data_IF_437204070878
#
_entry.id   IF_437204070878
#
_cell.length_a   1.000
_cell.length_b   1.000
_cell.length_c   1.000
_cell.angle_alpha   90.00
_cell.angle_beta   90.00
_cell.angle_gamma   90.00
#
_symmetry.space_group_name_H-M   'P 1'
#
loop_
_entity.id
_entity.type
_entity.pdbx_description
1 polymer ?
#
# COMPACT_ATOMS: atom_id res chain seq x y z
N UNK A 1 1.88 -13.59 -22.74
CA UNK A 1 2.24 -13.68 -20.83
C UNK A 1 1.14 -14.01 -20.54
N UNK A 2 0.95 -15.20 -19.46
CA UNK A 2 -0.26 -15.86 -19.01
C UNK A 2 -0.68 -15.49 -17.73
N UNK A 3 -1.50 -15.63 -17.50
CA UNK A 3 -1.80 -14.78 -16.22
C UNK A 3 -0.98 -15.22 -14.85
N UNK A 4 -0.73 -16.24 -14.50
CA UNK A 4 0.38 -16.66 -13.46
C UNK A 4 2.11 -15.83 -14.04
N UNK A 5 2.42 -16.27 -14.78
CA UNK A 5 3.46 -15.19 -15.27
C UNK A 5 3.46 -13.49 -15.03
N UNK A 6 2.14 -13.10 -15.47
CA UNK A 6 1.85 -11.90 -15.08
C UNK A 6 1.62 -11.11 -13.47
N UNK A 7 0.64 -12.38 -12.56
CA UNK A 7 0.93 -12.36 -11.50
C UNK A 7 2.15 -12.16 -10.82
N UNK A 8 3.52 -13.23 -11.24
CA UNK A 8 4.44 -13.59 -10.78
C UNK A 8 5.43 -12.03 -11.22
N UNK A 9 5.11 -11.37 -12.04
CA UNK A 9 5.79 -10.23 -12.75
C UNK A 9 5.74 -9.34 -11.93
N UNK A 10 4.62 -8.90 -10.73
CA UNK A 10 3.67 -7.71 -10.39
C UNK A 10 5.02 -7.57 -9.14
N UNK A 11 5.64 -6.20 -8.75
CA UNK A 11 6.49 -6.07 -7.78
C UNK A 11 5.64 -5.05 -6.39
N UNK A 12 6.22 -4.48 -5.82
CA UNK A 12 6.05 -3.48 -4.90
C UNK A 12 7.02 -2.47 -5.83
N UNK A 13 6.53 -1.42 -5.92
CA UNK A 13 7.22 -0.55 -6.29
C UNK A 13 7.44 0.78 -5.22
N UNK A 14 8.56 1.28 -5.06
CA UNK A 14 8.92 2.19 -4.11
C UNK A 14 9.53 3.16 -4.42
N UNK A 15 9.75 3.43 -5.82
CA UNK A 15 10.66 4.62 -6.72
C UNK A 15 9.28 4.61 -7.70
N UNK A 16 9.77 6.31 -8.02
CA UNK A 16 8.39 6.76 -9.01
C UNK A 16 8.55 7.87 -9.86
N UNK A 17 8.84 7.60 -11.26
CA UNK A 17 9.10 8.90 -11.67
C UNK A 17 8.07 10.35 -11.27
N UNK A 18 8.47 11.31 -11.79
CA UNK A 18 8.23 12.42 -11.07
C UNK A 18 6.47 12.71 -12.25
N UNK A 19 6.08 11.57 -13.14
CA UNK A 19 5.32 12.08 -14.23
C UNK A 19 4.35 11.49 -13.87
N UNK A 20 2.86 12.61 -13.80
CA UNK A 20 1.46 12.32 -14.05
C UNK A 20 0.73 10.76 -13.78
N UNK A 21 0.03 10.12 -13.26
CA UNK A 21 -0.71 9.35 -13.99
C UNK A 21 -2.33 10.36 -14.50
N UNK A 22 -2.78 9.75 -15.56
CA UNK A 22 -3.72 10.65 -16.45
C UNK A 22 -5.35 10.05 -15.46
N UNK A 23 -6.40 10.92 -15.02
CA UNK A 23 -7.10 10.46 -14.89
C UNK A 23 -8.32 9.38 -15.32
N UNK A 24 -8.05 9.36 -16.86
CA UNK A 24 -8.62 8.04 -17.10
C UNK A 24 -7.78 6.70 -17.15
N UNK A 25 -6.83 6.70 -17.18
CA UNK A 25 -5.86 5.75 -16.94
C UNK A 25 -6.40 5.38 -15.41
N UNK A 26 -6.32 6.28 -14.46
CA UNK A 26 -6.93 5.68 -13.00
C UNK A 26 -8.25 5.24 -13.24
N UNK A 27 -8.93 5.98 -13.91
CA UNK A 27 -10.55 5.41 -13.81
C UNK A 27 -10.48 3.84 -14.73
N UNK A 28 -9.82 3.71 -15.98
CA UNK A 28 -9.69 2.43 -16.12
C UNK A 28 -9.46 1.17 -15.02
N UNK A 29 -8.10 1.86 -14.52
CA UNK A 29 -7.63 0.63 -13.20
C UNK A 29 -9.03 0.40 -11.98
N UNK A 30 -9.40 1.60 -11.83
CA UNK A 30 -10.67 1.27 -10.65
C UNK A 30 -12.09 0.04 -11.64
N UNK A 31 -12.06 0.61 -12.65
CA UNK A 31 -13.37 0.14 -13.19
C UNK A 31 -12.72 -1.28 -13.58
N UNK A 32 -11.64 -2.06 -13.72
CA UNK A 32 -10.83 -3.47 -13.75
C UNK A 32 -11.36 -3.29 -12.25
N UNK A 33 -10.66 -3.11 -11.26
CA UNK A 33 -10.75 -3.42 -10.11
C UNK A 33 -11.66 -3.72 -8.94
N UNK A 34 -12.56 -2.90 -9.78
CA UNK A 34 -14.23 -2.76 -8.99
C UNK A 34 -14.96 -4.16 -9.34
N UNK A 35 -14.34 -5.06 -10.23
CA UNK A 35 -15.23 -6.58 -10.02
C UNK A 35 -14.49 -7.07 -9.51
N UNK A 36 -13.77 -7.02 -8.17
CA UNK A 36 -13.54 -7.89 -6.95
C UNK A 36 -14.80 -8.60 -6.58
N UNK A 37 -15.02 -9.67 -6.15
CA UNK A 37 -15.90 -10.13 -5.23
C UNK A 37 -16.18 -9.67 -4.42
N UNK A 38 -17.62 -9.41 -3.42
CA UNK A 38 -17.60 -9.17 -2.30
C UNK A 38 -19.22 -9.76 -1.78
N UNK A 39 -18.77 -9.80 -0.37
CA UNK A 39 -19.96 -10.74 0.67
C UNK A 39 -21.07 -10.03 0.18
N UNK A 40 -22.74 -11.19 -0.38
CA UNK A 40 -23.33 -10.67 -0.99
C UNK A 40 -23.08 -9.41 -2.30
N UNK A 41 -22.61 -9.33 -2.48
CA UNK A 41 -22.34 -7.96 -3.72
C UNK A 41 -22.29 -6.25 -2.96
N UNK A 42 -22.11 -6.48 -1.40
CA UNK A 42 -22.05 -5.43 -0.88
C UNK A 42 -21.30 -4.56 -0.78
N UNK A 43 -20.38 -4.30 -2.13
CA UNK A 43 -19.33 -3.31 -2.25
C UNK A 43 -18.90 -2.17 -1.16
N UNK A 44 -18.67 -2.44 -0.22
CA UNK A 44 -18.51 -2.14 1.41
C UNK A 44 -17.23 -0.62 1.11
N UNK A 45 -16.45 -0.38 0.20
CA UNK A 45 -15.47 0.26 -0.33
C UNK A 45 -15.91 1.53 -0.71
N UNK A 46 -14.93 2.27 -0.28
CA UNK A 46 -14.96 3.92 -0.99
C UNK A 46 -13.22 4.34 -1.52
N UNK A 47 -13.07 5.03 -2.60
CA UNK A 47 -11.71 5.41 -3.07
C UNK A 47 -11.83 6.30 -3.01
N UNK A 48 -10.54 7.33 -2.46
CA UNK A 48 -10.07 8.62 -2.92
C UNK A 48 -9.02 8.92 -3.04
N UNK A 49 -8.81 9.15 -4.86
CA UNK A 49 -8.00 9.31 -5.45
C UNK A 49 -7.13 10.68 -5.09
N UNK A 50 -6.55 10.99 -4.79
CA UNK A 50 -5.18 12.30 -4.35
C UNK A 50 -3.56 12.28 -5.14
N UNK A 51 -4.09 13.31 -5.61
CA UNK A 51 -2.67 13.37 -6.51
C UNK A 51 -1.94 14.99 -6.43
N UNK A 52 -1.10 15.63 -7.04
CA UNK A 52 -1.27 16.66 -6.65
C UNK A 52 -0.40 17.60 -5.79
N UNK A 53 -1.59 18.83 -5.30
CA UNK A 53 -1.39 19.57 -3.85
C UNK A 53 -1.79 19.08 -3.09
N UNK A 54 -3.09 18.06 -3.10
CA UNK A 54 -3.84 17.66 -2.03
C UNK A 54 -2.60 16.33 -1.44
N UNK A 55 -1.67 15.27 -2.37
CA UNK A 55 -1.18 14.35 -1.92
C UNK A 55 0.09 14.69 -1.45
N UNK A 56 0.49 16.17 -2.01
CA UNK A 56 2.01 16.94 -1.68
C UNK A 56 1.59 17.57 0.02
N UNK A 57 0.11 18.01 0.25
CA UNK A 57 0.12 18.49 1.76
C UNK A 57 0.05 17.55 3.01
N UNK A 58 -0.63 16.11 2.78
CA UNK A 58 -0.58 15.05 3.34
C UNK A 58 0.60 14.58 3.36
N UNK A 59 1.77 14.55 2.82
CA UNK A 59 3.04 14.10 2.84
C UNK A 59 3.78 14.99 3.48
N UNK A 60 3.61 16.34 3.30
CA UNK A 60 4.30 17.34 4.10
C UNK A 60 3.42 17.12 5.78
N UNK A 61 2.31 16.99 6.01
CA UNK A 61 1.77 16.72 6.99
C UNK A 61 1.76 15.45 7.93
N UNK A 62 2.09 14.10 7.12
CA UNK A 62 2.30 13.02 7.87
C UNK A 62 3.88 13.15 8.34
N UNK A 63 4.86 13.66 7.43
CA UNK A 63 6.64 14.26 7.57
C UNK A 63 6.81 14.73 9.12
N UNK A 64 5.71 15.83 9.04
CA UNK A 64 6.11 17.06 10.13
C UNK A 64 5.51 15.98 11.51
N UNK A 65 4.46 15.82 11.39
CA UNK A 65 4.26 14.89 12.87
C UNK A 65 4.91 13.83 12.98
N UNK A 66 5.27 12.85 12.11
CA UNK A 66 6.10 12.33 12.54
C UNK A 66 7.76 12.26 13.12
N UNK A 67 8.51 13.47 12.37
CA UNK A 67 9.32 14.16 12.90
C UNK A 67 8.95 14.17 14.34
N UNK A 68 7.61 15.61 14.93
CA UNK A 68 7.66 15.79 15.55
C UNK A 68 7.19 14.56 17.13
N UNK A 69 7.44 13.43 16.81
CA UNK A 69 7.29 12.16 17.26
C UNK A 69 5.85 12.30 17.87
N UNK A 70 4.60 12.83 17.16
CA UNK A 70 3.16 12.39 17.43
C UNK A 70 2.88 11.12 17.49
N UNK A 71 2.32 10.67 18.11
CA UNK A 71 1.69 8.73 18.39
C UNK A 71 1.18 9.00 16.54
N UNK A 72 0.70 7.63 16.66
CA UNK A 72 0.23 7.37 15.17
C UNK A 72 -1.51 7.18 15.77
N UNK A 73 -1.67 7.80 14.47
CA UNK A 73 -3.55 7.50 14.32
C UNK A 73 -3.94 6.91 13.98
N UNK A 74 -4.31 5.88 13.94
CA UNK A 74 -4.80 4.78 12.93
C UNK A 74 -6.59 4.69 13.17
N UNK A 75 -7.26 4.45 12.47
CA UNK A 75 -9.01 4.40 12.62
C UNK A 75 -9.30 3.11 12.61
N UNK A 76 -8.45 2.05 12.90
CA UNK A 76 -8.74 0.27 13.31
C UNK A 76 -7.00 0.27 14.11
N UNK A 77 -7.70 -0.82 14.46
CA UNK A 77 -6.84 -1.50 16.04
C UNK A 77 -5.41 -2.21 14.88
N UNK A 78 -4.33 -2.40 15.01
CA UNK A 78 -3.34 -2.39 13.94
C UNK A 78 -2.22 -3.26 15.30
N UNK A 79 -1.57 -4.30 15.15
CA UNK A 79 -0.84 -4.93 15.68
C UNK A 79 0.11 -5.20 14.93
N UNK A 80 1.79 -4.38 15.40
CA UNK A 80 2.84 -4.18 14.51
C UNK A 80 4.02 -5.55 14.95
N UNK A 81 3.51 -6.40 15.97
CA UNK A 81 4.44 -7.17 16.51
C UNK A 81 3.92 -8.93 15.99
N UNK A 82 4.90 -9.30 15.01
CA UNK A 82 4.50 -10.68 14.53
C UNK A 82 5.96 -11.12 15.17
N UNK A 83 5.26 -12.44 15.23
CA UNK A 83 5.85 -13.96 15.76
C UNK A 83 6.59 -14.58 14.68
N UNK A 84 7.44 -15.46 14.83
CA UNK A 84 7.09 -16.72 14.35
C UNK A 84 8.06 -16.50 12.76
N UNK A 85 7.46 -17.10 11.95
CA UNK A 85 7.32 -17.40 10.28
C UNK A 85 6.79 -16.22 9.96
N UNK A 86 6.19 -15.53 10.12
CA UNK A 86 5.40 -14.16 9.87
C UNK A 86 6.69 -12.63 10.48
N UNK A 87 7.31 -13.02 11.13
CA UNK A 87 8.15 -11.91 11.38
C UNK A 87 9.48 -12.00 10.90
N UNK A 88 10.29 -13.37 10.75
CA UNK A 88 11.05 -13.82 9.84
C UNK A 88 10.61 -13.13 8.29
N UNK A 89 9.73 -13.58 7.80
CA UNK A 89 9.38 -12.84 6.49
C UNK A 89 9.38 -11.29 6.60
N UNK A 90 9.16 -10.63 7.54
CA UNK A 90 9.02 -9.13 7.59
C UNK A 90 10.51 -8.76 7.67
N UNK A 91 11.38 -9.74 8.19
CA UNK A 91 13.05 -8.94 8.67
C UNK A 91 13.18 -9.74 6.86
N UNK A 92 13.36 -10.40 6.16
CA UNK A 92 14.25 -10.51 5.34
C UNK A 92 13.72 -9.83 4.12
N UNK A 93 12.31 -8.91 4.34
CA UNK A 93 12.53 -7.97 3.16
C UNK A 93 13.08 -6.57 3.65
N UNK A 94 12.96 -6.76 4.82
CA UNK A 94 13.47 -5.43 5.23
C UNK A 94 15.02 -5.34 4.98
N UNK A 95 15.64 -6.27 5.28
CA UNK A 95 17.27 -6.73 4.64
C UNK A 95 17.13 -6.26 3.54
N UNK A 96 16.78 -7.25 2.44
CA UNK A 96 16.80 -6.62 1.18
C UNK A 96 16.70 -5.21 0.50
N UNK A 97 15.79 -4.50 0.68
CA UNK A 97 15.59 -2.99 0.69
C UNK A 97 16.55 -2.43 0.99
N UNK A 98 17.13 -2.94 2.58
CA UNK A 98 18.53 -1.95 2.99
C UNK A 98 19.80 -2.23 1.99
N UNK A 99 19.64 -3.57 2.12
CA UNK A 99 21.15 -3.90 1.04
C UNK A 99 21.22 -3.79 -0.44
N UNK A 100 19.71 -3.36 -1.11
CA UNK A 100 19.38 -2.95 -2.41
C UNK A 100 19.66 -1.26 -2.38
N UNK A 101 19.11 -0.79 -1.06
CA UNK A 101 19.70 0.65 -1.03
C UNK A 101 21.03 1.17 -0.34
N UNK A 102 21.91 0.29 0.15
CA UNK A 102 23.38 0.68 0.72
C UNK A 102 23.15 0.91 1.44
N UNK A 103 22.08 0.70 2.44
CA UNK A 103 21.62 0.96 4.10
C UNK A 103 22.51 0.10 4.93
N UNK A 104 23.73 0.53 5.56
CA UNK A 104 23.68 -0.06 7.19
C UNK A 104 23.43 -0.13 8.21
N UNK A 105 23.69 -0.99 8.81
CA UNK A 105 22.73 -0.90 10.34
C UNK A 105 23.33 -0.07 10.86
N UNK A 106 24.54 0.25 11.22
CA UNK A 106 24.79 1.57 11.83
C UNK A 106 24.43 2.99 11.41
N UNK A 107 24.01 2.96 9.92
CA UNK A 107 23.46 4.28 9.40
C UNK A 107 22.42 4.57 9.36
N UNK A 108 21.75 5.73 10.95
CA UNK A 108 20.91 5.84 11.39
C UNK A 108 20.44 6.98 10.59
N UNK A 109 20.97 7.75 9.81
CA UNK A 109 20.27 9.20 8.85
C UNK A 109 19.18 8.06 7.97
N UNK A 110 20.28 7.31 7.13
CA UNK A 110 19.85 6.98 5.56
C UNK A 110 18.57 5.86 6.60
N UNK A 111 18.82 5.48 7.51
CA UNK A 111 17.20 4.47 8.22
C UNK A 111 16.22 5.50 8.20
N UNK A 112 16.58 6.67 8.86
CA UNK A 112 15.11 7.50 9.06
C UNK A 112 15.02 7.89 7.69
N UNK A 113 15.89 8.19 6.85
CA UNK A 113 15.09 9.08 5.47
C UNK A 113 14.03 7.26 4.77
N UNK A 114 14.65 6.32 4.82
CA UNK A 114 14.21 5.19 4.22
C UNK A 114 12.68 5.13 4.86
N UNK A 115 13.00 5.30 6.14
CA UNK A 115 11.20 5.62 6.49
C UNK A 115 10.77 6.02 6.62
N UNK A 116 11.02 7.83 6.57
CA UNK A 116 10.06 8.51 5.84
C UNK A 116 9.54 8.53 4.86
N UNK A 117 10.41 8.14 3.57
CA UNK A 117 9.60 7.67 2.54
C UNK A 117 8.40 7.33 2.51
N UNK A 118 8.20 5.98 3.40
CA UNK A 118 7.19 5.96 3.35
C UNK A 118 6.09 6.34 3.81
N UNK A 119 6.43 7.13 4.92
CA UNK A 119 4.84 8.56 5.43
C UNK A 119 4.73 9.40 3.97
N UNK A 120 5.74 9.70 3.62
CA UNK A 120 5.88 10.47 1.92
C UNK A 120 5.06 9.55 0.70
N UNK A 121 4.71 7.81 1.38
CA UNK A 121 3.81 7.57 -0.01
C UNK A 121 5.22 7.31 -0.92
N UNK A 122 6.49 7.12 -0.35
CA UNK A 122 7.37 6.70 -1.53
C UNK A 122 7.68 7.94 -2.49
N UNK A 123 6.86 9.00 -2.41
CA UNK A 123 6.82 10.14 -3.41
C UNK A 123 6.17 10.06 -4.60
N UNK A 124 5.19 8.80 -4.78
CA UNK A 124 4.39 8.60 -5.83
C UNK A 124 3.13 10.07 -5.91
N UNK A 125 3.37 9.65 -7.53
CA UNK A 125 2.36 11.12 -7.86
C UNK A 125 0.83 11.15 -7.70
N UNK A 126 0.39 9.53 -7.38
CA UNK A 126 -0.94 9.06 -7.21
C UNK A 126 -0.85 8.29 -5.80
N UNK A 127 -2.27 8.27 -5.20
CA UNK A 127 -2.61 7.49 -3.98
C UNK A 127 -3.78 7.24 -4.17
N UNK A 128 -4.04 5.79 -3.96
CA UNK A 128 -5.71 5.60 -4.02
C UNK A 128 -5.90 5.45 -2.28
N UNK A 129 -6.56 5.97 -1.36
CA UNK A 129 -7.04 5.87 -0.24
C UNK A 129 -8.13 5.00 0.17
N UNK A 130 -7.90 3.86 0.38
CA UNK A 130 -9.25 2.60 0.53
C UNK A 130 -9.91 3.37 2.01
N UNK A 131 -11.21 2.82 1.67
CA UNK A 131 -11.94 3.25 3.29
C UNK A 131 -13.10 2.50 3.15
N UNK A 132 -13.90 2.67 3.92
CA UNK A 132 -14.85 2.02 4.10
C UNK A 132 -15.91 2.62 5.46
N UNK A 133 -17.16 2.26 5.04
CA UNK A 133 -17.82 2.70 6.57
C UNK A 133 -17.85 2.37 8.21
N UNK A 134 -18.02 3.35 8.81
CA UNK A 134 -17.63 2.85 10.12
C UNK A 134 -18.59 2.06 11.19
N UNK A 135 -19.58 2.35 10.27
CA UNK A 135 -20.34 0.82 11.10
C UNK A 135 -20.02 -0.92 10.79
N UNK A 136 -19.40 -0.56 10.06
CA UNK A 136 -18.69 -1.76 8.97
C UNK A 136 -17.18 -2.59 9.93
N UNK A 137 -16.88 -1.58 10.78
CA UNK A 137 -15.60 -1.62 11.70
C UNK A 137 -15.18 -3.07 11.74
N UNK A 138 -16.36 -3.77 12.66
CA UNK A 138 -16.61 -5.14 13.09
C UNK A 138 -16.57 -6.53 12.62
N UNK A 139 -16.80 -5.84 11.20
CA UNK A 139 -16.81 -7.00 10.52
C UNK A 139 -15.20 -7.11 9.61
N UNK A 140 -14.89 -8.53 9.76
CA UNK A 140 -13.72 -8.92 8.94
C UNK A 140 -14.03 -9.10 7.87
N UNK A 141 -15.74 -9.23 6.97
CA UNK A 141 -15.80 -9.81 5.89
C UNK A 141 -15.65 -8.55 5.41
N UNK A 142 -15.66 -7.02 5.40
CA UNK A 142 -15.51 -5.57 5.05
C UNK A 142 -13.63 -5.93 4.97
N UNK A 143 -13.01 -6.10 5.43
CA UNK A 143 -11.81 -5.77 5.10
C UNK A 143 -11.26 -6.89 4.21
N UNK A 144 -11.40 -8.04 4.22
CA UNK A 144 -11.56 -9.37 2.99
C UNK A 144 -11.46 -9.00 1.64
N UNK A 145 -13.03 -8.12 1.56
CA UNK A 145 -13.59 -7.24 0.25
C UNK A 145 -12.46 -6.21 -0.16
N UNK A 146 -12.03 -5.62 1.13
CA UNK A 146 -11.13 -4.26 0.61
C UNK A 146 -9.68 -4.70 0.18
N UNK A 147 -9.24 -6.10 0.54
CA UNK A 147 -7.89 -6.46 0.38
C UNK A 147 -8.04 -7.03 -1.12
N UNK A 148 -9.28 -7.93 -1.99
CA UNK A 148 -9.49 -8.34 -3.08
C UNK A 148 -9.77 -7.29 -4.08
N UNK A 149 -10.30 -6.18 -3.69
CA UNK A 149 -10.06 -4.58 -4.60
C UNK A 149 -8.48 -4.36 -4.56
N UNK A 150 -8.11 -4.16 -3.32
CA UNK A 150 -6.70 -3.75 -3.41
C UNK A 150 -5.98 -3.98 -4.16
N UNK A 151 -5.94 -5.88 -4.59
CA UNK A 151 -5.08 -6.35 -5.13
C UNK A 151 -5.21 -6.48 -6.79
N UNK A 152 -6.91 -6.22 -6.88
CA UNK A 152 -7.21 -6.32 -8.18
C UNK A 152 -6.93 -4.85 -8.78
N UNK A 153 -6.85 -4.02 -7.95
CA UNK A 153 -6.32 -2.23 -8.53
C UNK A 153 -4.50 -2.53 -8.82
N UNK A 154 -3.97 -3.51 -7.88
CA UNK A 154 -2.67 -3.71 -8.18
C UNK A 154 -2.38 -4.59 -9.68
N UNK A 155 -2.84 -5.16 -10.01
CA UNK A 155 -3.27 -6.19 -11.14
C UNK A 155 -3.68 -5.03 -12.55
N UNK A 156 -4.40 -4.52 -11.86
CA UNK A 156 -5.46 -3.60 -12.77
C UNK A 156 -3.97 -2.59 -13.48
N UNK A 157 -3.24 -1.99 -12.47
CA UNK A 157 -2.59 -0.91 -12.77
C UNK A 157 -1.15 -1.74 -12.94
N UNK A 158 -0.82 -2.94 -12.88
CA UNK A 158 0.47 -3.14 -13.63
C UNK A 158 0.70 -3.75 -14.91
N UNK A 159 -0.83 -3.91 -15.57
CA UNK A 159 -1.10 -4.22 -16.52
C UNK A 159 -1.18 -2.77 -17.88
N UNK A 160 -1.42 -1.74 -17.16
CA UNK A 160 -0.67 -0.29 -17.85
C UNK A 160 0.50 0.06 -17.77
N UNK A 161 1.10 -0.49 -16.98
CA UNK A 161 2.74 -0.09 -16.95
C UNK A 161 3.04 0.77 -15.29
N UNK A 162 2.01 0.67 -14.64
CA UNK A 162 1.79 1.37 -13.21
C UNK A 162 2.11 0.59 -12.20
N UNK A 163 3.24 0.91 -11.42
CA UNK A 163 3.70 0.42 -10.50
C UNK A 163 2.79 0.66 -9.04
N UNK A 164 2.81 -0.16 -7.92
CA UNK A 164 1.91 -0.16 -7.06
C UNK A 164 2.81 -0.20 -5.93
N UNK A 165 2.23 0.42 -4.26
CA UNK A 165 2.79 -0.33 -3.63
C UNK A 165 1.28 0.20 -2.18
N UNK A 166 1.24 -0.95 -1.89
CA UNK A 166 0.19 -1.15 -0.51
C UNK A 166 1.34 -0.59 0.78
N UNK A 167 0.63 1.14 1.28
CA UNK A 167 1.34 1.63 1.98
C UNK A 167 0.46 1.98 3.47
N UNK A 168 0.79 0.69 4.46
CA UNK A 168 0.65 1.49 5.95
C UNK A 168 1.04 2.79 6.65
N UNK A 169 2.25 3.43 6.03
CA UNK A 169 2.91 3.89 6.71
C UNK A 169 2.10 5.41 6.40
N UNK A 170 1.72 5.87 5.13
CA UNK A 170 0.87 7.10 4.52
C UNK A 170 -0.46 7.15 4.80
N UNK A 171 -0.69 6.28 6.14
CA UNK A 171 -1.69 6.43 6.43
C UNK A 171 -1.85 6.59 8.24
N UNK A 172 -0.47 6.59 8.63
CA UNK A 172 0.00 6.28 9.81
C UNK A 172 -0.48 7.53 10.81
N UNK A 173 -0.76 8.53 10.63
CA UNK A 173 -1.32 10.14 10.51
C UNK A 173 -2.84 10.41 10.12
N UNK A 174 -3.89 9.64 9.84
CA UNK A 174 -5.14 9.50 9.35
C UNK A 174 -6.06 10.81 9.61
N UNK A 175 -5.48 11.49 10.29
CA UNK A 175 -6.12 12.77 11.01
C UNK A 175 -5.82 13.84 9.60
N UNK A 176 -4.66 13.66 9.30
CA UNK A 176 -4.15 14.53 7.90
C UNK A 176 -4.31 13.83 6.74
N UNK A 177 -4.49 12.55 6.31
CA UNK A 177 -5.19 12.24 5.43
C UNK A 177 -6.43 12.84 5.31
N UNK A 178 -7.32 12.21 6.39
CA UNK A 178 -8.98 12.76 6.44
C UNK A 178 -8.78 14.39 6.19
N UNK A 179 -7.92 15.36 6.60
CA UNK A 179 -7.98 16.37 6.63
C UNK A 179 -8.37 17.04 4.99
N UNK A 180 -7.32 16.41 4.35
CA UNK A 180 -6.15 17.20 3.33
C UNK A 180 -7.38 16.46 1.92
N UNK A 181 -7.66 14.66 2.10
CA UNK A 181 -8.65 14.27 1.20
C UNK A 181 -9.76 14.61 1.24
N UNK A 182 -10.38 14.90 2.35
CA UNK A 182 -11.98 15.21 2.56
C UNK A 182 -12.67 13.74 2.78
N UNK A 183 -12.19 12.84 3.42
CA UNK A 183 -12.68 12.27 3.74
C UNK A 183 -13.66 12.17 5.10
N UNK A 184 -14.63 11.74 5.01
CA UNK A 184 -15.87 11.67 5.94
C UNK A 184 -15.54 11.11 7.26
N UNK A 185 -16.47 11.57 8.47
CA UNK A 185 -15.63 11.06 9.44
C UNK A 185 -16.73 9.88 9.44
N UNK A 186 -17.51 9.42 9.07
CA UNK A 186 -18.03 8.18 8.62
C UNK A 186 -17.69 7.02 8.14
N UNK A 187 -16.42 7.78 7.68
CA UNK A 187 -15.42 6.47 7.54
C UNK A 187 -14.44 6.29 7.61
N UNK A 188 -13.72 5.22 8.04
CA UNK A 188 -12.90 4.54 8.34
C UNK A 188 -11.25 4.29 7.38
N UNK A 189 -10.69 4.98 7.43
CA UNK A 189 -9.22 4.84 6.96
C UNK A 189 -8.44 3.80 7.14
N UNK A 190 -8.47 2.63 5.67
CA UNK A 190 -8.00 1.64 5.74
C UNK A 190 -6.40 1.29 5.57
N UNK A 191 -6.28 1.50 4.31
CA UNK A 191 -5.10 1.68 3.62
C UNK A 191 -4.69 2.59 2.62
N UNK A 192 -3.50 3.00 2.40
CA UNK A 192 -3.46 3.59 0.76
C UNK A 192 -2.83 2.55 0.00
N UNK A 193 -2.57 3.05 -1.31
CA UNK A 193 -1.86 2.45 -2.34
C UNK A 193 -1.27 3.71 -3.18
N UNK A 194 0.36 3.57 -3.24
CA UNK A 194 0.93 4.73 -3.74
C UNK A 194 1.25 3.99 -5.12
N UNK A 195 1.15 5.01 -6.39
CA UNK A 195 1.16 4.61 -7.73
C UNK A 195 1.62 5.40 -8.39
N UNK A 196 2.50 5.05 -9.62
CA UNK A 196 3.21 5.75 -10.71
C UNK A 196 3.77 4.76 -11.93
N UNK A 197 4.21 5.65 -12.75
CA UNK A 197 5.12 5.17 -13.28
C UNK A 197 6.43 4.79 -12.52
N UNK A 198 7.04 3.29 -12.40
CA UNK A 198 7.87 2.80 -11.93
C UNK A 198 9.25 3.89 -12.33
N UNK A 199 10.18 4.10 -11.28
CA UNK A 199 11.85 4.58 -11.75
C UNK A 199 12.58 3.70 -11.29
N UNK A 200 12.90 2.62 -12.52
CA UNK A 200 13.63 1.41 -12.58
C UNK A 200 15.69 2.10 -12.51
N UNK A 201 15.50 2.67 -12.32
CA UNK A 201 16.93 3.31 -11.58
C UNK A 201 17.49 3.13 -10.17
N UNK A 202 15.98 3.33 -9.50
CA UNK A 202 15.97 2.98 -8.03
C UNK A 202 16.26 1.36 -7.44
N UNK A 203 16.91 1.03 -7.06
CA UNK A 203 17.39 -0.38 -6.68
C UNK A 203 16.49 -0.57 -5.67
N UNK A 204 15.93 -0.11 -4.97
CA UNK A 204 14.39 -0.60 -4.33
C UNK A 204 13.64 -1.46 -5.18
N UNK A 205 13.35 -1.14 -6.48
CA UNK A 205 12.17 -1.56 -7.34
C UNK A 205 12.52 -2.63 -7.92
N UNK A 206 13.73 -3.43 -7.69
CA UNK A 206 14.44 -4.84 -8.11
C UNK A 206 14.22 -5.85 -7.06
N UNK A 207 13.87 -5.25 -5.70
CA UNK A 207 13.60 -6.48 -4.70
C UNK A 207 12.14 -7.12 -4.97
N UNK A 208 12.47 -8.18 -4.73
CA UNK A 208 11.57 -9.61 -4.88
C UNK A 208 10.94 -10.28 -3.36
N UNK A 209 10.13 -9.75 -3.10
CA UNK A 209 9.49 -10.83 -1.74
C UNK A 209 9.54 -11.91 -2.00
N UNK A 210 9.86 -12.93 -2.07
CA UNK A 210 9.82 -14.65 -1.51
C UNK A 210 8.44 -15.12 -0.96
N UNK A 211 7.91 -15.95 -1.80
CA UNK A 211 6.40 -16.71 -0.62
C UNK A 211 7.05 -18.18 -0.13
N UNK A 212 6.01 -18.58 0.84
CA UNK A 212 6.48 -19.47 1.38
C UNK A 212 6.07 -20.78 0.78
N UNK A 213 6.47 -21.81 0.42
CA UNK A 213 6.40 -23.07 0.04
C UNK A 213 4.58 -22.97 0.45
N UNK A 214 3.54 -24.25 -0.38
CA UNK A 214 2.25 -24.15 -0.26
C UNK A 214 2.27 -25.56 0.40
N UNK A 215 3.28 -26.37 1.17
CA UNK A 215 3.31 -27.57 2.27
C UNK A 215 3.37 -26.59 3.69
N UNK A 216 3.50 -25.62 3.87
CA UNK A 216 3.89 -24.57 4.87
C UNK A 216 2.80 -23.69 5.42
N UNK A 217 1.43 -24.12 4.17
CA UNK A 217 0.39 -23.06 4.58
C UNK A 217 -0.71 -24.15 3.99
N UNK A 218 -0.71 -24.99 3.26
CA UNK A 218 -1.79 -25.85 2.67
C UNK A 218 -1.91 -26.97 3.15
N UNK A 219 -3.11 -27.55 3.28
CA UNK A 219 -3.43 -28.75 4.28
C UNK A 219 -3.84 -29.38 2.97
N UNK A 220 -4.30 -30.61 2.53
CA UNK A 220 -5.03 -31.29 1.71
C UNK A 220 -5.82 -32.41 2.49
N UNK A 221 -7.49 -31.99 2.39
CA UNK A 221 -8.18 -33.64 2.71
C UNK A 221 -9.07 -33.93 1.87
N UNK A 222 -9.09 -35.03 1.45
CA UNK A 222 -9.80 -35.50 0.27
C UNK A 222 -9.36 -35.73 -0.79
N UNK A 223 -7.91 -35.44 -1.29
CA UNK A 223 -6.90 -35.88 -2.06
C UNK A 223 -6.17 -37.18 -2.51
#
# INVERSE_FOLDING_TARGET
MNFTQFSASRKSTRGFQGKPVPKDVVEEIINTAKLAPTSYNTQTWHIHAVAGNVLKKIREGNTKNTLAGKPHVRDFPYKEDYEGGHRHNQIDVAIQLFEAKGIGRDNKEKRMDWMLRGFRQFDAPLSLVLTYDKYLEPAAITHFGLGSLAYGIMLAAWERGIGCVINGQGIMQSDVVREHANIPDDQNIMICIAMGYPDDSLAANHVRSTRAENSSFVEYHGF
#
